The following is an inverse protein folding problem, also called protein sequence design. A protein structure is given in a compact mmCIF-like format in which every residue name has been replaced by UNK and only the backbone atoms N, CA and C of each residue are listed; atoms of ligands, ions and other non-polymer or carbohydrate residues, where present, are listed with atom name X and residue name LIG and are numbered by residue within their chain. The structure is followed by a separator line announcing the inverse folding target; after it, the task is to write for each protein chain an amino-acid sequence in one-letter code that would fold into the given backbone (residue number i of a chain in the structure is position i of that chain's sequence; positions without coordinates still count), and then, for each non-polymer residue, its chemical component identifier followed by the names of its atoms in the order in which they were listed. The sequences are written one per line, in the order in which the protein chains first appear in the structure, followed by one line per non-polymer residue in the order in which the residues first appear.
data_IF_225446093280
#
_entry.id   IF_225446093280
#
_cell.length_a   1.000
_cell.length_b   1.000
_cell.length_c   1.000
_cell.angle_alpha   90.00
_cell.angle_beta   90.00
_cell.angle_gamma   90.00
#
_symmetry.space_group_name_H-M   'P 1'
#
loop_
_entity.id
_entity.type
_entity.pdbx_description
1 polymer ?
#
# COMPACT_ATOMS: atom_id res chain seq x y z
N UNK A 1 16.72 -7.17 -13.83
CA UNK A 1 14.92 -7.65 -13.83
C UNK A 1 14.32 -9.07 -13.02
N UNK A 2 13.97 -8.50 -11.89
CA UNK A 2 13.60 -10.10 -10.74
C UNK A 2 12.48 -10.80 -11.56
N UNK A 3 12.76 -11.88 -11.51
CA UNK A 3 11.13 -13.00 -11.53
C UNK A 3 10.90 -13.30 -10.22
N UNK A 4 9.58 -13.38 -10.08
CA UNK A 4 8.88 -13.90 -8.75
C UNK A 4 7.88 -14.83 -8.66
N UNK A 5 7.87 -15.02 -7.45
CA UNK A 5 6.46 -15.73 -7.18
C UNK A 5 5.15 -15.16 -6.83
N UNK A 6 4.40 -15.33 -6.69
CA UNK A 6 2.91 -15.03 -5.40
C UNK A 6 2.93 -16.01 -5.14
N UNK A 7 3.01 -16.08 -3.23
CA UNK A 7 2.29 -17.43 -2.72
C UNK A 7 1.24 -16.53 -1.40
N UNK A 8 1.35 -17.72 -0.88
CA UNK A 8 0.33 -17.37 0.31
C UNK A 8 1.31 -16.88 1.70
N UNK A 9 1.12 -15.83 2.26
CA UNK A 9 1.47 -15.49 4.05
C UNK A 9 0.16 -14.70 4.68
N UNK A 10 0.84 -14.80 6.12
CA UNK A 10 0.21 -14.69 7.59
C UNK A 10 0.73 -13.71 8.67
N UNK A 11 0.40 -12.68 8.98
CA UNK A 11 0.57 -11.41 10.62
C UNK A 11 1.05 -12.66 11.02
N UNK A 12 2.08 -12.87 11.81
CA UNK A 12 2.12 -13.57 12.73
C UNK A 12 2.57 -12.37 14.09
N UNK A 13 3.42 -11.61 13.77
CA UNK A 13 3.37 -10.84 14.87
C UNK A 13 3.82 -8.98 14.16
N UNK A 14 3.90 -8.09 14.81
CA UNK A 14 4.66 -6.37 14.63
C UNK A 14 5.52 -6.32 15.67
N UNK A 15 6.81 -6.12 14.36
CA UNK A 15 8.03 -5.23 15.64
C UNK A 15 6.95 -3.86 15.91
N UNK A 16 7.23 -3.37 16.50
CA UNK A 16 6.27 -1.78 16.96
C UNK A 16 7.27 -0.79 16.21
N UNK A 17 7.84 0.62 15.54
CA UNK A 17 8.16 1.17 14.72
C UNK A 17 8.85 2.27 15.66
N UNK A 18 9.77 2.42 16.21
CA UNK A 18 10.33 3.79 16.96
C UNK A 18 10.95 4.98 16.12
N UNK A 19 10.84 5.95 16.60
CA UNK A 19 12.18 7.11 16.04
C UNK A 19 13.26 6.42 15.69
N UNK A 20 13.81 6.71 14.56
CA UNK A 20 15.07 5.62 13.49
C UNK A 20 15.38 4.78 14.08
N UNK A 21 14.19 3.98 14.19
CA UNK A 21 13.85 2.02 13.88
C UNK A 21 13.12 1.87 12.96
N UNK A 22 12.85 1.71 12.00
CA UNK A 22 11.78 1.93 11.17
C UNK A 22 10.94 0.01 11.88
N UNK A 23 9.79 -0.03 12.02
CA UNK A 23 8.81 -1.52 12.50
C UNK A 23 8.47 -2.01 11.42
N UNK A 24 8.37 -3.49 11.78
CA UNK A 24 8.03 -4.38 10.47
C UNK A 24 6.95 -5.38 11.32
N UNK A 25 6.12 -5.81 10.20
CA UNK A 25 5.06 -6.58 9.93
C UNK A 25 5.76 -7.68 9.90
N UNK A 26 6.01 -9.19 10.32
CA UNK A 26 6.47 -10.28 10.62
C UNK A 26 5.56 -11.50 9.92
N UNK A 27 5.75 -12.02 8.87
CA UNK A 27 4.91 -12.96 8.17
C UNK A 27 5.29 -14.47 8.23
N UNK A 28 4.91 -15.27 8.06
CA UNK A 28 4.60 -16.71 7.92
C UNK A 28 4.13 -16.93 6.56
N UNK A 29 5.28 -17.67 5.55
CA UNK A 29 4.70 -18.29 4.32
C UNK A 29 3.97 -19.71 4.99
N UNK A 30 2.66 -19.55 4.10
CA UNK A 30 1.13 -20.93 3.83
C UNK A 30 1.58 -21.78 2.82
N UNK A 31 1.36 -22.81 2.88
CA UNK A 31 1.13 -23.56 1.83
C UNK A 31 2.10 -22.83 0.43
N UNK A 32 3.18 -23.19 0.87
CA UNK A 32 4.90 -22.59 -0.09
C UNK A 32 4.37 -23.07 -1.28
N UNK A 33 3.69 -24.40 -1.41
CA UNK A 33 3.66 -24.92 -2.93
C UNK A 33 3.14 -24.88 -4.11
N UNK A 34 2.14 -23.62 -3.40
CA UNK A 34 0.91 -23.72 -4.00
C UNK A 34 1.17 -21.93 -4.28
N UNK A 35 1.27 -21.45 -5.84
CA UNK A 35 2.13 -20.46 -6.81
C UNK A 35 0.55 -19.89 -6.99
N UNK A 36 0.76 -18.76 -6.38
CA UNK A 36 -0.81 -18.03 -6.87
C UNK A 36 -0.25 -17.07 -7.96
N UNK A 37 0.57 -17.09 -9.00
CA UNK A 37 0.98 -15.80 -9.97
C UNK A 37 2.45 -16.06 -9.83
N UNK A 38 2.73 -15.14 -11.07
CA UNK A 38 3.98 -14.79 -11.50
C UNK A 38 4.20 -13.19 -11.75
N UNK A 39 5.43 -12.88 -11.08
CA UNK A 39 6.01 -11.34 -10.74
C UNK A 39 6.60 -11.59 -12.63
N UNK A 40 6.39 -10.47 -12.97
CA UNK A 40 6.96 -10.10 -14.13
C UNK A 40 8.03 -8.95 -14.09
N UNK A 41 6.93 -7.82 -13.25
CA UNK A 41 7.80 -6.14 -12.76
C UNK A 41 7.53 -6.15 -11.87
N UNK A 42 9.08 -5.28 -11.66
CA UNK A 42 9.24 -5.11 -10.04
C UNK A 42 9.86 -3.59 -10.21
N UNK A 43 9.12 -2.70 -10.21
CA UNK A 43 9.50 -0.71 -10.38
C UNK A 43 9.55 -0.13 -8.68
N UNK A 44 9.71 0.84 -8.91
CA UNK A 44 9.59 2.19 -7.81
C UNK A 44 7.40 2.18 -7.85
N UNK A 45 6.24 2.38 -9.18
CA UNK A 45 5.85 2.36 -8.93
C UNK A 45 4.97 0.95 -7.98
N UNK A 46 5.74 -0.20 -7.84
CA UNK A 46 4.90 -1.20 -7.63
C UNK A 46 5.66 -2.76 -8.43
N UNK A 47 4.67 -3.79 -8.13
CA UNK A 47 5.03 -5.06 -8.07
C UNK A 47 3.82 -4.85 -9.72
N UNK A 48 3.84 -5.86 -10.41
CA UNK A 48 3.12 -6.34 -11.61
C UNK A 48 3.32 -8.02 -11.99
N UNK A 49 2.05 -8.37 -11.88
CA UNK A 49 2.53 -9.82 -12.97
C UNK A 49 1.21 -10.48 -13.03
N UNK A 50 0.89 -12.24 -13.15
CA UNK A 50 -0.41 -12.59 -13.76
C UNK A 50 -0.82 -13.12 -12.64
N UNK A 51 -1.57 -13.53 -11.85
CA UNK A 51 -2.30 -14.22 -11.09
C UNK A 51 -2.60 -15.31 -11.92
N UNK A 52 -2.29 -16.73 -11.48
CA UNK A 52 -2.69 -18.14 -11.73
C UNK A 52 -4.13 -18.50 -11.67
N UNK A 53 -4.58 -17.80 -10.43
CA UNK A 53 -5.90 -18.48 -9.49
C UNK A 53 -6.94 -16.74 -9.66
N UNK A 54 -8.30 -16.81 -9.69
CA UNK A 54 -8.83 -15.85 -9.59
C UNK A 54 -8.46 -15.30 -8.08
N UNK A 55 -7.88 -14.19 -8.06
CA UNK A 55 -7.33 -14.10 -6.24
C UNK A 55 -8.90 -13.25 -6.02
N UNK A 56 -9.68 -13.74 -5.52
CA UNK A 56 -10.73 -13.81 -4.62
C UNK A 56 -10.44 -13.63 -3.58
N UNK A 57 -10.05 -12.07 -3.22
CA UNK A 57 -10.21 -11.79 -1.53
C UNK A 57 -11.40 -11.46 -0.86
N UNK A 58 -12.06 -12.13 -0.44
CA UNK A 58 -13.37 -12.43 0.16
C UNK A 58 -13.96 -11.28 0.75
N UNK A 59 -13.03 -10.27 1.11
CA UNK A 59 -12.96 -9.24 1.94
C UNK A 59 -13.25 -7.58 0.72
N UNK A 60 -12.73 -7.66 -0.53
CA UNK A 60 -12.35 -6.91 -1.33
C UNK A 60 -13.64 -6.38 -2.08
N UNK A 61 -14.37 -5.37 -2.18
CA UNK A 61 -15.69 -4.90 -2.93
C UNK A 61 -14.92 -3.73 -3.93
N UNK A 62 -15.34 -4.03 -5.10
CA UNK A 62 -14.91 -3.15 -6.54
C UNK A 62 -14.74 -2.15 -5.73
N UNK A 63 -13.95 -1.18 -5.94
CA UNK A 63 -13.95 0.32 -5.45
C UNK A 63 -13.44 1.60 -7.06
N UNK A 64 -13.87 2.65 -7.26
CA UNK A 64 -13.59 3.28 -8.48
C UNK A 64 -12.43 4.11 -7.61
N UNK A 65 -11.19 4.32 -8.77
CA UNK A 65 -9.72 4.72 -8.11
C UNK A 65 -10.39 6.52 -8.31
N UNK A 66 -9.69 7.05 -8.30
CA UNK A 66 -9.42 9.01 -7.93
C UNK A 66 -8.61 9.14 -8.82
N UNK A 67 -8.79 10.29 -9.84
CA UNK A 67 -7.67 10.93 -10.98
C UNK A 67 -7.22 12.15 -9.66
N UNK A 68 -5.38 12.35 -10.07
CA UNK A 68 -5.25 13.43 -9.41
C UNK A 68 -5.76 14.44 -8.86
N UNK A 69 -6.55 15.23 -9.67
CA UNK A 69 -6.83 16.38 -9.32
C UNK A 69 -8.42 16.03 -7.95
N UNK A 70 -8.76 14.92 -8.11
CA UNK A 70 -10.17 14.87 -7.17
C UNK A 70 -9.60 14.89 -5.49
N UNK A 71 -8.11 14.19 -5.80
CA UNK A 71 -7.40 14.16 -4.51
C UNK A 71 -6.88 15.35 -3.96
N UNK A 72 -7.76 15.46 -2.33
CA UNK A 72 -7.42 16.63 -1.76
C UNK A 72 -6.38 16.15 -0.12
N UNK A 73 -5.72 17.55 0.02
CA UNK A 73 -5.23 17.02 1.38
C UNK A 73 -6.23 17.22 2.56
N UNK A 74 -6.56 16.51 3.34
CA UNK A 74 -6.95 16.11 4.49
C UNK A 74 -8.00 14.72 5.08
N UNK A 75 -8.82 14.31 5.70
CA UNK A 75 -9.05 12.93 6.21
C UNK A 75 -9.27 12.03 4.90
N UNK A 76 -8.53 10.62 5.22
CA UNK A 76 -8.37 9.76 4.43
C UNK A 76 -8.31 8.34 5.09
N UNK A 77 -8.26 7.01 4.70
CA UNK A 77 -7.95 5.58 5.19
C UNK A 77 -7.11 5.09 4.46
N UNK A 78 -6.17 4.27 5.21
CA UNK A 78 -5.49 3.07 5.01
C UNK A 78 -6.27 1.91 5.12
N UNK A 79 -6.10 0.81 3.78
CA UNK A 79 -6.95 -0.56 3.93
C UNK A 79 -5.41 -1.57 4.46
N UNK A 80 -5.14 -1.96 5.49
CA UNK A 80 -4.44 -2.65 5.77
C UNK A 80 -4.03 -3.87 7.00
N UNK A 81 -3.75 -4.90 6.69
CA UNK A 81 -3.33 -6.22 7.96
C UNK A 81 -2.20 -6.16 8.27
N UNK A 82 -2.41 -5.74 10.03
CA UNK A 82 -1.57 -5.80 10.59
C UNK A 82 -1.04 -7.03 11.76
N UNK A 83 -2.26 -7.70 12.08
CA UNK A 83 -2.62 -9.01 12.01
C UNK A 83 -3.05 -10.08 11.60
N UNK A 84 -2.76 -11.43 11.73
CA UNK A 84 -3.34 -12.27 10.99
C UNK A 84 -3.67 -12.19 9.50
N UNK A 85 -4.61 -12.72 9.04
CA UNK A 85 -5.14 -12.52 7.54
C UNK A 85 -6.05 -11.65 6.98
N UNK A 86 -6.70 -10.36 7.93
CA UNK A 86 -7.57 -10.09 7.85
C UNK A 86 -7.38 -8.53 7.69
N UNK A 87 -7.66 -8.07 6.43
CA UNK A 87 -7.28 -6.37 6.60
C UNK A 87 -8.51 -5.31 7.12
N UNK A 88 -8.17 -4.05 7.91
CA UNK A 88 -8.65 -3.52 8.63
C UNK A 88 -8.57 -1.96 7.60
N UNK A 89 -9.85 -1.08 7.62
CA UNK A 89 -9.12 0.40 7.34
C UNK A 89 -8.69 1.33 8.90
N UNK A 90 -8.00 1.70 8.38
CA UNK A 90 -7.29 2.80 10.03
C UNK A 90 -7.20 4.39 9.13
N UNK A 91 -7.70 5.27 10.16
CA UNK A 91 -8.10 6.41 9.80
C UNK A 91 -6.24 7.13 9.70
N UNK A 92 -5.56 8.21 8.49
CA UNK A 92 -5.19 8.63 8.24
C UNK A 92 -5.45 10.24 7.77
N UNK A 93 -4.48 11.14 7.65
CA UNK A 93 -4.53 12.37 6.77
C UNK A 93 -3.61 12.12 5.46
N UNK A 94 -3.57 12.89 4.91
CA UNK A 94 -3.14 13.22 3.63
C UNK A 94 -2.56 14.47 4.03
N UNK A 95 -1.54 14.91 4.46
CA UNK A 95 -0.71 15.98 5.01
C UNK A 95 -0.44 16.82 4.09
N UNK A 96 0.20 16.18 2.56
CA UNK A 96 0.55 17.14 1.54
C UNK A 96 0.40 16.60 0.60
N UNK A 97 0.04 16.87 -0.71
CA UNK A 97 0.25 16.70 -1.92
C UNK A 97 1.93 17.25 -2.95
N UNK A 98 2.11 16.19 -3.61
CA UNK A 98 3.26 16.33 -4.09
C UNK A 98 3.26 16.27 -5.21
N UNK A 99 4.06 17.45 -6.28
CA UNK A 99 3.89 17.56 -7.70
C UNK A 99 4.74 17.14 -8.22
N UNK A 100 3.98 15.74 -9.33
CA UNK A 100 4.86 15.05 -9.81
C UNK A 100 4.68 14.80 -11.79
N UNK A 101 5.71 15.12 -12.58
CA UNK A 101 5.67 15.54 -13.78
C UNK A 101 6.02 13.94 -14.49
N UNK A 102 6.40 12.99 -14.01
CA UNK A 102 6.73 11.28 -13.76
C UNK A 102 6.77 11.06 -13.17
N UNK A 103 6.56 9.30 -13.42
CA UNK A 103 6.45 8.67 -11.88
C UNK A 103 6.95 8.20 -11.21
N UNK A 104 6.89 8.43 -9.77
CA UNK A 104 7.80 7.87 -8.96
C UNK A 104 6.50 7.72 -7.34
N UNK A 105 7.38 7.12 -6.33
CA UNK A 105 6.66 6.38 -5.18
C UNK A 105 6.15 7.32 -4.15
N UNK A 106 7.01 9.09 -4.17
CA UNK A 106 6.92 10.15 -3.62
C UNK A 106 5.74 10.90 -3.61
N UNK A 107 4.27 10.63 -4.46
CA UNK A 107 3.34 11.49 -4.76
C UNK A 107 2.27 12.04 -3.64
N UNK A 108 2.20 11.58 -2.00
CA UNK A 108 2.23 12.32 -1.03
C UNK A 108 2.61 12.20 0.03
N UNK A 109 2.30 12.97 0.94
CA UNK A 109 2.83 12.73 2.36
C UNK A 109 1.55 12.38 3.22
N UNK A 110 1.59 11.24 3.63
CA UNK A 110 0.40 10.71 4.37
C UNK A 110 0.62 10.49 6.18
N UNK A 111 -0.15 10.82 7.09
CA UNK A 111 0.19 10.73 8.38
C UNK A 111 -0.98 9.66 9.33
N UNK A 112 -0.89 9.05 9.81
CA UNK A 112 -1.51 8.07 10.48
C UNK A 112 -1.97 8.69 11.82
N UNK A 113 -3.52 8.77 12.18
CA UNK A 113 -4.45 9.53 13.08
C UNK A 113 -4.66 8.38 13.72
N UNK A 114 -4.63 7.06 12.99
CA UNK A 114 -5.70 5.83 14.26
C UNK A 114 -5.16 5.68 15.15
N UNK A 115 -5.49 5.27 16.40
CA UNK A 115 -5.23 5.41 17.25
C UNK A 115 -4.91 3.83 17.97
N UNK A 116 -5.80 2.87 17.27
CA UNK A 116 -5.55 1.13 17.54
C UNK A 116 -4.17 0.99 16.94
N UNK A 117 -4.35 1.84 15.41
CA UNK A 117 -3.01 1.89 14.65
C UNK A 117 -1.39 1.97 15.22
N UNK A 118 -1.39 3.39 15.78
CA UNK A 118 -0.43 3.59 16.61
C UNK A 118 -0.20 3.00 17.59
N UNK A 119 -0.93 2.68 18.61
CA UNK A 119 -0.92 1.45 19.80
C UNK A 119 0.06 0.29 19.19
N UNK A 120 -0.36 -0.39 18.55
CA UNK A 120 0.25 -1.51 17.93
C UNK A 120 1.27 -1.41 17.00
N UNK A 121 1.50 -0.31 16.07
CA UNK A 121 2.28 -0.74 15.20
C UNK A 121 3.63 0.50 15.38
N UNK A 122 2.96 1.98 16.37
CA UNK A 122 3.94 3.07 15.90
C UNK A 122 3.38 3.78 14.62
N UNK A 123 2.91 3.58 13.90
CA UNK A 123 2.59 4.16 12.74
C UNK A 123 2.69 3.20 11.80
N UNK A 124 3.37 4.11 10.30
CA UNK A 124 3.83 3.18 8.98
C UNK A 124 5.37 2.04 9.63
N UNK A 125 5.08 1.21 9.13
CA UNK A 125 6.28 -0.21 9.13
C UNK A 125 6.19 -0.78 8.06
N UNK A 126 7.37 -1.82 7.96
CA UNK A 126 7.67 -2.32 6.65
C UNK A 126 6.64 -3.75 6.45
N UNK A 127 6.58 -3.95 5.31
CA UNK A 127 5.51 -4.77 5.41
C UNK A 127 4.01 -3.74 4.93
N UNK A 128 3.59 -2.70 5.07
CA UNK A 128 2.81 -2.03 4.85
C UNK A 128 2.62 -1.48 3.11
N UNK A 129 3.20 -1.35 2.70
CA UNK A 129 3.87 -1.04 1.30
C UNK A 129 3.04 -1.62 0.32
N UNK A 130 2.12 -1.01 -0.24
CA UNK A 130 1.08 -1.54 -1.01
C UNK A 130 -0.18 -1.28 -0.55
N UNK A 131 -0.38 -0.66 0.88
CA UNK A 131 -1.59 -0.85 1.59
C UNK A 131 -2.77 0.04 0.66
N UNK A 132 -3.72 0.22 0.18
CA UNK A 132 -4.52 0.76 -0.27
C UNK A 132 -4.50 2.18 0.50
N UNK A 133 -4.62 3.40 -0.18
CA UNK A 133 -5.12 4.79 0.51
C UNK A 133 -6.38 4.77 0.00
N UNK A 134 -7.41 5.33 0.77
CA UNK A 134 -8.89 5.64 0.37
C UNK A 134 -9.13 6.82 0.44
N UNK A 135 -9.69 7.99 -0.16
CA UNK A 135 -10.49 9.06 0.04
C UNK A 135 -11.53 9.01 -0.80
N UNK A 136 -12.78 9.40 -0.11
CA UNK A 136 -13.98 9.64 -0.63
C UNK A 136 -14.67 8.83 -1.48
N UNK A 137 -14.43 7.38 -0.72
CA UNK A 137 -14.83 6.18 -1.52
C UNK A 137 -14.34 5.42 -2.83
N UNK A 138 -13.06 6.08 -2.88
CA UNK A 138 -11.64 6.20 -4.11
C UNK A 138 -11.00 5.36 -3.81
N UNK A 139 -9.98 4.61 -4.41
CA UNK A 139 -8.61 4.45 -4.24
C UNK A 139 -8.07 5.80 -4.80
N UNK A 140 -7.19 6.26 -4.10
CA UNK A 140 -6.37 7.07 -4.66
C UNK A 140 -4.85 6.69 -4.58
N UNK A 141 -4.91 5.98 -4.10
CA UNK A 141 -3.24 5.41 -4.10
C UNK A 141 -2.43 4.50 -3.17
N UNK A 142 -1.32 3.69 -2.88
CA UNK A 142 -0.87 2.98 -1.76
C UNK A 142 0.12 3.33 -1.23
N UNK A 143 0.21 3.25 0.18
CA UNK A 143 1.74 3.28 0.64
C UNK A 143 2.65 3.09 0.56
N UNK A 144 4.09 3.55 0.47
CA UNK A 144 5.27 2.93 0.12
C UNK A 144 6.52 2.73 0.94
N UNK A 145 6.88 3.84 1.40
CA UNK A 145 7.97 4.10 2.88
C UNK A 145 7.17 5.21 3.46
N UNK A 146 7.95 4.40 4.81
CA UNK A 146 8.25 5.68 6.01
C UNK A 146 8.81 6.64 6.33
N UNK A 147 8.77 7.51 7.19
CA UNK A 147 9.57 8.33 7.44
C UNK A 147 10.27 7.71 8.75
N UNK A 148 11.52 7.99 8.76
CA UNK A 148 12.54 7.08 9.70
C UNK A 148 12.80 8.23 10.81
N UNK A 149 12.28 9.30 10.82
CA UNK A 149 12.07 10.62 12.09
C UNK A 149 10.85 10.36 12.62
N UNK A 150 9.89 9.93 12.06
CA UNK A 150 8.61 10.19 11.77
C UNK A 150 7.57 8.99 11.73
N UNK A 151 7.83 7.78 12.50
CA UNK A 151 6.88 6.49 12.09
C UNK A 151 5.74 6.78 11.66
N UNK A 152 4.57 7.86 12.63
CA UNK A 152 3.53 7.72 12.05
C UNK A 152 3.12 8.65 10.73
N UNK A 153 4.56 8.98 10.09
CA UNK A 153 4.16 9.68 8.46
C UNK A 153 4.97 8.82 7.29
N UNK A 154 4.70 8.94 6.49
CA UNK A 154 4.85 8.23 5.16
C UNK A 154 5.12 8.67 3.88
N UNK A 155 5.32 8.13 2.99
CA UNK A 155 4.97 8.61 1.51
C UNK A 155 3.76 7.39 0.94
N UNK A 156 2.64 8.24 0.25
CA UNK A 156 2.13 6.91 -0.80
C UNK A 156 2.22 7.25 -2.64
N UNK A 157 1.75 6.73 -3.34
CA UNK A 157 2.18 6.73 -4.77
C UNK A 157 0.80 7.00 -4.71
N UNK A 158 0.50 7.79 -6.07
CA UNK A 158 -0.69 7.83 -6.97
C UNK A 158 -1.04 6.45 -7.57
N UNK A 159 -2.71 5.78 -7.62
CA UNK A 159 -2.90 4.94 -8.18
C UNK A 159 -2.89 5.11 -9.53
N UNK A 160 -2.93 6.28 -10.25
CA UNK A 160 -2.80 6.54 -11.72
C UNK A 160 -1.45 6.11 -12.14
N UNK A 161 0.06 6.21 -11.32
CA UNK A 161 1.33 5.66 -11.83
C UNK A 161 1.28 4.18 -11.84
N UNK A 162 0.70 4.04 -10.72
CA UNK A 162 0.38 2.26 -10.49
C UNK A 162 0.15 1.76 -11.67
N UNK A 163 -1.24 2.32 -11.94
CA UNK A 163 -1.83 1.92 -13.30
C UNK A 163 -1.47 2.38 -14.84
N UNK A 164 -0.92 3.35 -14.90
CA UNK A 164 -0.12 3.44 -16.15
C UNK A 164 1.30 2.80 -16.43
N UNK A 165 2.04 2.41 -14.97
CA UNK A 165 2.75 1.51 -15.46
C UNK A 165 2.41 -0.19 -15.85
N UNK A 166 1.18 -0.51 -15.02
CA UNK A 166 0.29 -1.81 -15.22
C UNK A 166 -0.23 -2.01 -16.78
N UNK A 167 -0.22 -1.18 -17.71
CA UNK A 167 -0.54 -0.67 -19.04
C UNK A 167 -2.02 -0.82 -19.12
N UNK A 168 -2.92 -0.43 -17.71
CA UNK A 168 -4.18 -0.28 -17.76
C UNK A 168 -4.72 0.92 -18.18
N UNK A 169 -4.20 1.97 -18.12
CA UNK A 169 -3.93 3.45 -18.44
C UNK A 169 -3.77 3.93 -20.14
N UNK A 170 -4.74 3.89 -20.88
CA UNK A 170 -3.51 4.90 -22.31
C UNK A 170 -4.32 6.09 -22.08
N UNK A 171 -3.66 6.70 -22.18
CA UNK A 171 -3.78 8.26 -22.25
C UNK A 171 -3.99 8.08 -23.82
N UNK A 172 -5.30 8.87 -24.37
CA UNK A 172 -5.20 8.93 -25.62
C UNK A 172 -4.35 10.47 -25.96
N UNK A 173 -3.66 10.49 -26.44
CA UNK A 173 -2.84 12.20 -27.10
C UNK A 173 -4.63 12.57 -28.24
#
# INVERSE_FOLDING_TARGET
MGSGQIINSSIVSVRKGVKRAPGELKGIFIDEDIVLGKISRNSECGIFGKANLELKNKYAKKMPIALRHEIKEGPAKIYTTIEGNQPKTYDIIIEKLLPQSAPGPKSMIIKVTDKELLNKTGGIVQGMSGSPIIQDNKIVGAVTHVLINKPDTGYGIYIEWMLKEADMVKYNN
#
